data_IF_519272423554
#
_entry.id   IF_519272423554
#
_cell.length_a   1.000
_cell.length_b   1.000
_cell.length_c   1.000
_cell.angle_alpha   90.00
_cell.angle_beta   90.00
_cell.angle_gamma   90.00
#
_symmetry.space_group_name_H-M   'P 1'
#
loop_
_entity.id
_entity.type
_entity.pdbx_description
1 polymer ?
#
# COMPACT_ATOMS: atom_id res chain seq x y z
N UNK A 1 7.13 10.88 -25.79
CA UNK A 1 7.93 11.68 -25.60
C UNK A 1 8.76 11.08 -24.26
N UNK A 2 10.09 10.80 -24.99
CA UNK A 2 10.50 10.10 -24.16
C UNK A 2 11.35 11.71 -22.79
N UNK A 3 10.95 10.88 -21.69
CA UNK A 3 11.46 11.28 -20.33
C UNK A 3 13.41 11.61 -20.45
N UNK A 4 13.35 13.16 -20.59
CA UNK A 4 15.17 14.14 -20.57
C UNK A 4 15.73 13.55 -19.23
N UNK A 5 17.00 12.72 -19.12
CA UNK A 5 17.87 12.10 -18.28
C UNK A 5 17.68 12.90 -17.02
N UNK A 6 17.43 14.64 -17.15
CA UNK A 6 17.44 15.18 -16.32
C UNK A 6 16.11 15.06 -15.46
N UNK A 7 15.21 15.10 -16.19
CA UNK A 7 13.39 14.43 -15.32
C UNK A 7 13.91 12.95 -14.73
N UNK A 8 14.30 12.15 -15.34
CA UNK A 8 13.89 10.89 -14.63
C UNK A 8 15.62 11.24 -13.22
N UNK A 9 15.94 12.00 -12.97
CA UNK A 9 17.23 12.13 -12.09
C UNK A 9 16.17 12.65 -11.06
N UNK A 10 15.17 13.90 -11.01
CA UNK A 10 14.49 14.72 -10.44
C UNK A 10 13.15 13.92 -10.24
N UNK A 11 12.73 12.85 -10.57
CA UNK A 11 11.55 11.94 -10.62
C UNK A 11 12.57 10.93 -9.11
N UNK A 12 13.68 10.62 -9.31
CA UNK A 12 14.37 9.90 -8.90
C UNK A 12 14.35 10.31 -7.16
N UNK A 13 14.71 11.44 -6.98
CA UNK A 13 14.94 12.26 -5.36
C UNK A 13 13.72 12.54 -5.17
N UNK A 14 12.87 13.21 -5.87
CA UNK A 14 11.50 12.84 -5.22
C UNK A 14 11.08 11.66 -4.99
N UNK A 15 10.89 10.54 -5.38
CA UNK A 15 10.56 9.43 -5.36
C UNK A 15 11.14 9.10 -3.87
N UNK A 16 12.66 9.09 -3.87
CA UNK A 16 13.34 8.83 -2.38
C UNK A 16 12.76 9.05 -1.20
N UNK A 17 12.81 10.87 -1.38
CA UNK A 17 12.21 10.91 -0.41
C UNK A 17 10.82 11.18 -0.28
N UNK A 18 9.95 10.38 -1.38
CA UNK A 18 8.38 9.98 -0.99
C UNK A 18 8.75 8.64 -1.02
N UNK A 19 9.32 8.24 -0.58
CA UNK A 19 9.47 6.47 -0.78
C UNK A 19 8.61 5.89 0.38
N UNK A 20 8.13 6.18 1.28
CA UNK A 20 7.30 5.87 2.46
C UNK A 20 5.79 6.33 1.91
N UNK A 21 5.86 6.97 1.44
CA UNK A 21 3.95 7.47 1.17
C UNK A 21 3.98 6.84 -0.61
N UNK A 22 4.64 6.23 -1.02
CA UNK A 22 4.62 5.51 -2.30
C UNK A 22 4.48 4.11 -1.97
N UNK A 23 5.16 3.56 -0.76
CA UNK A 23 5.38 2.56 -0.48
C UNK A 23 4.16 1.96 0.52
N UNK A 24 3.24 2.93 1.09
CA UNK A 24 1.82 2.66 1.39
C UNK A 24 0.82 2.55 0.44
N UNK A 25 0.94 3.19 -0.85
CA UNK A 25 -0.05 3.86 -1.24
C UNK A 25 -0.34 2.45 -2.29
N UNK A 26 1.22 1.84 -2.35
CA UNK A 26 1.04 0.64 -3.52
C UNK A 26 0.80 -0.53 -2.59
N UNK A 27 0.87 -0.45 -1.37
CA UNK A 27 0.72 -1.60 -0.44
C UNK A 27 -0.79 -1.61 -0.19
N UNK A 28 -1.50 -0.23 -0.22
CA UNK A 28 -2.86 0.13 0.08
C UNK A 28 -3.86 -0.66 -1.12
N UNK A 29 -3.29 0.02 -2.04
CA UNK A 29 -3.78 -0.81 -3.51
C UNK A 29 -3.89 -2.19 -3.62
N UNK A 30 -2.82 -2.44 -3.75
CA UNK A 30 -2.45 -3.81 -3.61
C UNK A 30 -3.30 -4.88 -2.72
N UNK A 31 -3.18 -4.67 -1.36
CA UNK A 31 -4.09 -4.94 -0.70
C UNK A 31 -6.06 -5.20 -1.03
N UNK A 32 -6.01 -3.47 -1.67
CA UNK A 32 -7.22 -3.79 -2.10
C UNK A 32 -7.61 -4.78 -3.15
N UNK A 33 -6.64 -5.07 -4.21
CA UNK A 33 -6.94 -5.76 -5.64
C UNK A 33 -7.02 -7.27 -4.81
N UNK A 34 -6.41 -6.98 -3.70
CA UNK A 34 -6.47 -8.67 -3.25
C UNK A 34 -7.56 -9.37 -2.96
N UNK A 35 -7.80 -8.39 -1.66
CA UNK A 35 -9.47 -8.60 -1.45
C UNK A 35 -10.56 -8.36 -2.11
N UNK A 36 -10.36 -8.07 -3.24
CA UNK A 36 -11.55 -7.34 -4.59
C UNK A 36 -11.81 -8.51 -5.62
N UNK A 37 -10.54 -9.29 -5.58
CA UNK A 37 -10.48 -10.49 -6.68
C UNK A 37 -9.74 -11.43 -6.86
N UNK A 38 -9.21 -12.04 -5.32
CA UNK A 38 -8.06 -12.77 -5.44
C UNK A 38 -8.52 -13.10 -4.25
N UNK A 39 -8.70 -13.14 -3.24
CA UNK A 39 -8.66 -13.51 -1.87
C UNK A 39 -9.93 -14.32 -2.13
N UNK A 40 -9.85 -15.76 -1.43
CA UNK A 40 -10.57 -16.81 -1.23
C UNK A 40 -11.64 -16.56 -0.15
N UNK A 41 -12.51 -17.05 0.53
CA UNK A 41 -13.41 -17.06 1.64
C UNK A 41 -12.57 -16.93 2.83
N UNK A 42 -11.50 -17.98 3.27
CA UNK A 42 -10.56 -18.30 4.22
C UNK A 42 -9.58 -17.17 4.39
N UNK A 43 -9.49 -16.51 3.13
CA UNK A 43 -8.23 -15.43 3.42
C UNK A 43 -9.32 -14.10 3.81
N UNK A 44 -10.46 -13.75 3.01
CA UNK A 44 -11.14 -12.62 3.59
C UNK A 44 -11.97 -12.84 5.21
N UNK A 45 -11.96 -14.30 6.01
CA UNK A 45 -11.94 -14.29 7.60
C UNK A 45 -10.55 -14.10 8.26
N UNK A 46 -9.52 -14.27 8.24
CA UNK A 46 -8.35 -14.12 8.47
C UNK A 46 -8.02 -12.71 8.51
N UNK A 47 -8.15 -12.16 7.59
CA UNK A 47 -7.76 -10.54 6.72
C UNK A 47 -8.70 -9.80 7.86
N UNK A 48 -10.06 -10.20 8.07
CA UNK A 48 -11.43 -9.75 8.81
C UNK A 48 -10.56 -9.73 10.23
N UNK A 49 -10.15 -11.01 10.73
CA UNK A 49 -10.04 -11.02 12.20
C UNK A 49 -8.61 -10.33 12.61
N UNK A 50 -7.83 -10.33 11.19
CA UNK A 50 -6.51 -9.28 11.37
C UNK A 50 -6.69 -7.96 11.35
N UNK A 51 -7.91 -7.72 10.95
CA UNK A 51 -8.11 -5.90 11.14
C UNK A 51 -9.17 -5.54 12.38
N UNK A 52 -9.86 -6.36 12.86
CA UNK A 52 -10.44 -6.30 13.83
C UNK A 52 -9.12 -6.32 16.00
N UNK A 53 -8.25 -7.03 15.25
CA UNK A 53 -7.47 -7.09 16.29
C UNK A 53 -6.59 -5.46 16.53
N UNK A 54 -6.00 -5.14 15.06
CA UNK A 54 -5.17 -3.68 14.92
C UNK A 54 -6.55 -2.53 14.84
N UNK A 55 -7.63 -2.60 14.96
CA UNK A 55 -8.59 -1.51 15.17
C UNK A 55 -8.72 -1.53 16.55
N UNK A 56 -8.77 -2.69 17.12
CA UNK A 56 -8.88 -2.37 19.08
C UNK A 56 -7.40 -1.51 18.91
N UNK A 57 -6.21 -1.91 19.07
CA UNK A 57 -5.31 -1.71 19.19
C UNK A 57 -4.73 0.29 18.95
N UNK A 58 -5.33 0.59 18.14
CA UNK A 58 -5.29 1.71 17.39
C UNK A 58 -6.59 2.26 18.46
N UNK A 59 -7.86 2.03 18.70
CA UNK A 59 -8.48 2.91 19.37
C UNK A 59 -8.38 2.60 20.91
N UNK A 60 -7.38 1.80 21.15
CA UNK A 60 -6.96 1.99 22.79
C UNK A 60 -5.63 2.99 23.06
N UNK A 61 -5.10 2.85 21.96
CA UNK A 61 -4.74 4.44 22.01
C UNK A 61 -5.19 5.54 21.78
#
# INVERSE_FOLDING_TARGET
MAETKSQKRASQKWNEKNRAHRTYLTARSGARGFIRNKATLEDLQELQEMISKRLKELKSE
#
